data_IF_700419362778
#
_entry.id   IF_700419362778
#
_cell.length_a   1.000
_cell.length_b   1.000
_cell.length_c   1.000
_cell.angle_alpha   90.00
_cell.angle_beta   90.00
_cell.angle_gamma   90.00
#
_symmetry.space_group_name_H-M   'P 1'
#
loop_
_entity.id
_entity.type
_entity.pdbx_description
1 polymer ?
#
# COMPACT_ATOMS: atom_id res chain seq x y z
N UNK A 1 -25.16 -3.18 8.27
CA UNK A 1 -24.17 -2.22 8.60
C UNK A 1 -24.52 -1.42 7.19
N UNK A 2 -24.47 0.24 7.40
CA UNK A 2 -24.63 1.13 6.14
C UNK A 2 -22.81 1.53 6.57
N UNK A 3 -22.81 2.02 5.45
CA UNK A 3 -21.12 2.80 5.27
C UNK A 3 -21.29 3.74 6.12
N UNK A 4 -22.57 4.71 6.35
CA UNK A 4 -22.35 5.99 7.46
C UNK A 4 -22.27 5.43 9.06
N UNK A 5 -22.08 3.84 9.27
CA UNK A 5 -21.90 3.36 10.07
C UNK A 5 -20.80 2.58 10.77
N UNK A 6 -20.06 3.05 9.76
CA UNK A 6 -18.79 2.74 10.21
C UNK A 6 -17.73 3.78 10.76
N UNK A 7 -17.03 3.63 11.71
CA UNK A 7 -16.06 4.38 12.00
C UNK A 7 -14.99 4.42 12.98
N UNK A 8 -13.83 2.68 12.42
CA UNK A 8 -12.73 2.52 12.46
C UNK A 8 -12.56 1.84 11.25
N UNK A 9 -11.56 0.91 11.03
CA UNK A 9 -10.70 0.06 10.36
C UNK A 9 -11.41 -1.46 10.76
N UNK A 10 -11.95 -1.18 12.00
CA UNK A 10 -12.39 -3.27 11.71
C UNK A 10 -14.00 -3.21 11.69
N UNK A 11 -14.89 -1.92 11.86
CA UNK A 11 -15.55 -1.67 10.86
C UNK A 11 -15.96 -1.61 9.03
N UNK A 12 -15.04 -1.38 8.82
CA UNK A 12 -14.99 -1.66 7.09
C UNK A 12 -14.71 -2.93 6.71
N UNK A 13 -13.44 -3.74 7.93
CA UNK A 13 -12.81 -5.08 7.53
C UNK A 13 -14.52 -6.06 7.87
N UNK A 14 -14.88 -6.03 8.93
CA UNK A 14 -16.93 -6.36 9.15
C UNK A 14 -17.10 -6.18 7.98
N UNK A 15 -17.80 -5.03 7.20
CA UNK A 15 -18.44 -4.81 5.92
C UNK A 15 -18.26 -5.19 4.50
N UNK A 16 -16.48 -5.32 4.29
CA UNK A 16 -16.15 -6.35 3.55
C UNK A 16 -16.20 -7.58 3.74
N UNK A 17 -16.07 -8.30 4.82
CA UNK A 17 -16.10 -9.52 4.98
C UNK A 17 -17.79 -9.69 4.59
N UNK A 18 -19.00 -9.17 5.19
CA UNK A 18 -19.86 -9.43 4.65
C UNK A 18 -20.37 -9.34 3.32
N UNK A 19 -19.70 -8.77 2.50
CA UNK A 19 -20.16 -8.62 0.86
C UNK A 19 -19.21 -9.64 0.38
N UNK A 20 -17.92 -9.55 0.45
CA UNK A 20 -16.66 -10.15 -0.15
C UNK A 20 -17.35 -11.60 -0.24
N UNK A 21 -17.39 -12.98 -1.23
CA UNK A 21 -16.60 -14.12 -0.94
C UNK A 21 -15.55 -14.25 0.19
N UNK A 22 -15.29 -15.80 0.59
CA UNK A 22 -14.69 -16.12 1.93
C UNK A 22 -13.13 -16.11 1.01
N UNK A 23 -12.57 -16.36 0.06
CA UNK A 23 -11.44 -16.66 -0.75
C UNK A 23 -10.90 -15.43 -0.90
N UNK A 24 -11.88 -14.49 -0.90
CA UNK A 24 -11.67 -13.22 -1.80
C UNK A 24 -11.43 -12.21 -0.66
N UNK A 25 -12.05 -12.42 0.42
CA UNK A 25 -11.90 -11.73 1.70
C UNK A 25 -10.31 -12.28 2.03
N UNK A 26 -10.04 -13.61 2.42
CA UNK A 26 -8.84 -14.35 3.27
C UNK A 26 -7.88 -13.52 2.10
N UNK A 27 -7.87 -13.71 0.88
CA UNK A 27 -6.55 -12.79 0.03
C UNK A 27 -6.30 -11.19 0.49
N UNK A 28 -7.44 -10.70 0.79
CA UNK A 28 -6.88 -8.98 1.58
C UNK A 28 -6.66 -8.97 2.92
N UNK A 29 -7.29 -10.01 3.80
CA UNK A 29 -7.36 -10.24 5.46
C UNK A 29 -6.16 -11.00 5.59
N UNK A 30 -5.37 -11.74 4.65
CA UNK A 30 -4.71 -13.12 5.37
C UNK A 30 -3.10 -12.62 4.76
N UNK A 31 -2.31 -13.12 5.76
CA UNK A 31 -0.78 -12.83 5.93
C UNK A 31 -0.14 -14.29 5.85
N UNK A 32 1.43 -14.08 5.63
CA UNK A 32 2.17 -15.45 5.80
C UNK A 32 2.22 -16.06 6.72
N UNK A 33 2.21 -17.60 6.94
CA UNK A 33 2.46 -18.81 7.73
C UNK A 33 1.24 -18.54 9.29
N UNK A 34 2.07 -17.89 10.34
CA UNK A 34 1.08 -17.80 11.47
C UNK A 34 0.72 -16.49 11.43
N UNK A 35 1.35 -15.37 10.93
CA UNK A 35 0.54 -14.30 10.73
C UNK A 35 1.29 -13.21 11.67
N UNK A 36 2.46 -13.72 12.66
CA UNK A 36 2.59 -13.18 14.07
C UNK A 36 3.28 -11.87 13.30
N UNK A 37 4.07 -11.07 11.98
CA UNK A 37 4.50 -10.06 11.65
C UNK A 37 3.16 -9.33 11.39
N UNK A 38 2.38 -9.46 10.84
CA UNK A 38 0.53 -9.23 10.26
C UNK A 38 0.12 -8.43 11.65
N UNK A 39 -0.04 -9.42 13.14
CA UNK A 39 0.01 -8.60 14.10
C UNK A 39 0.87 -7.83 15.09
N UNK A 40 1.83 -8.07 14.90
CA UNK A 40 2.79 -7.32 15.26
C UNK A 40 2.94 -6.04 14.44
N UNK A 41 2.71 -5.99 12.75
CA UNK A 41 2.82 -4.64 12.54
C UNK A 41 1.58 -3.68 13.52
N UNK A 42 0.61 -3.97 13.77
CA UNK A 42 -0.59 -3.16 14.34
C UNK A 42 -0.18 -2.88 15.77
N UNK A 43 -0.06 -3.91 16.84
CA UNK A 43 0.54 -4.20 17.99
C UNK A 43 2.08 -3.33 18.22
N UNK A 44 2.70 -2.82 17.34
CA UNK A 44 4.39 -2.43 17.63
C UNK A 44 3.79 -1.27 17.86
N UNK A 45 2.35 -0.27 17.30
CA UNK A 45 1.92 0.86 17.84
C UNK A 45 1.81 0.98 19.30
N UNK A 46 1.31 0.22 19.85
CA UNK A 46 1.02 0.12 21.69
C UNK A 46 2.21 0.10 21.88
N UNK A 47 3.40 -0.18 22.27
CA UNK A 47 4.38 -0.10 22.53
C UNK A 47 4.85 1.35 22.78
N UNK A 48 4.08 2.50 22.18
CA UNK A 48 4.92 3.96 22.30
C UNK A 48 3.47 4.92 22.43
N UNK A 49 3.39 5.18 23.44
CA UNK A 49 2.17 6.80 23.77
C UNK A 49 2.77 7.71 23.16
N UNK A 50 1.40 9.13 22.73
CA UNK A 50 1.67 10.26 22.45
C UNK A 50 1.83 10.89 23.84
N UNK A 51 2.52 11.87 23.84
CA UNK A 51 2.55 13.27 24.77
C UNK A 51 1.49 14.17 24.21
N UNK A 52 0.17 14.43 24.80
CA UNK A 52 -0.36 15.48 24.57
C UNK A 52 -0.13 16.91 25.68
N UNK A 53 0.12 17.59 24.77
CA UNK A 53 0.74 19.38 24.91
C UNK A 53 -0.42 20.62 25.06
N UNK A 54 -1.12 21.18 25.90
CA UNK A 54 -2.07 21.75 26.40
C UNK A 54 -1.91 23.58 26.31
N UNK A 55 -2.62 24.33 25.84
CA UNK A 55 -2.95 25.60 25.41
C UNK A 55 -1.72 25.92 25.04
N UNK A 56 -1.44 25.69 23.71
CA UNK A 56 -0.31 25.98 22.78
C UNK A 56 -1.24 26.68 21.32
N UNK A 57 -2.40 26.99 21.95
CA UNK A 57 -3.14 28.06 20.53
C UNK A 57 -3.52 27.23 19.30
N UNK A 58 -3.53 26.71 19.02
CA UNK A 58 -3.63 25.58 17.99
C UNK A 58 -5.38 25.65 17.23
N UNK A 59 -5.57 26.33 16.70
CA UNK A 59 -6.90 26.44 16.02
C UNK A 59 -6.84 25.74 15.00
N UNK A 60 -5.97 25.97 13.66
CA UNK A 60 -5.72 25.74 12.31
C UNK A 60 -4.45 24.63 12.45
N UNK A 61 -4.92 23.44 11.45
CA UNK A 61 -3.73 22.51 10.97
C UNK A 61 -3.27 22.57 9.59
N UNK A 62 -2.04 22.52 9.86
CA UNK A 62 -1.26 22.06 8.46
C UNK A 62 -1.28 21.05 8.15
N UNK A 63 -1.60 19.38 7.35
CA UNK A 63 -1.40 18.27 7.36
C UNK A 63 -0.08 18.19 6.37
N UNK A 64 0.05 19.11 5.60
CA UNK A 64 0.81 18.85 4.07
C UNK A 64 2.19 18.45 4.00
N UNK A 65 2.54 17.33 3.28
CA UNK A 65 3.94 16.77 3.36
C UNK A 65 4.54 17.27 1.77
N UNK A 66 5.63 17.45 1.85
CA UNK A 66 6.41 16.82 0.79
C UNK A 66 6.97 15.61 0.93
N UNK A 67 6.77 14.72 -0.03
CA UNK A 67 7.49 13.65 -0.17
C UNK A 67 7.89 13.09 -1.36
N UNK A 68 9.31 12.61 -1.65
CA UNK A 68 9.65 12.35 -2.99
C UNK A 68 9.41 13.70 -4.22
N UNK A 69 9.59 14.75 -3.68
CA UNK A 69 9.38 15.77 -4.22
C UNK A 69 7.60 16.26 -4.71
N UNK A 70 6.86 14.98 -3.89
CA UNK A 70 5.54 15.71 -4.37
C UNK A 70 5.16 16.54 -3.03
N UNK A 71 4.12 17.01 -3.65
CA UNK A 71 3.38 18.11 -2.29
C UNK A 71 1.83 16.94 -2.12
N UNK A 72 1.73 16.86 -0.75
CA UNK A 72 0.94 15.80 -0.52
C UNK A 72 -0.30 16.83 0.28
N UNK A 73 -1.51 17.14 0.68
CA UNK A 73 -2.54 18.00 1.45
C UNK A 73 -2.51 16.58 2.59
N UNK A 74 -1.81 15.40 2.99
CA UNK A 74 -2.29 14.62 3.95
C UNK A 74 -1.01 13.98 4.23
N UNK A 75 -0.55 13.53 5.39
CA UNK A 75 0.88 12.90 5.25
C UNK A 75 0.43 11.04 5.13
N UNK A 76 -0.34 10.96 4.56
CA UNK A 76 -0.18 9.64 4.38
C UNK A 76 -1.02 9.07 2.80
N UNK A 77 -0.51 8.11 2.15
CA UNK A 77 -1.18 7.87 0.24
C UNK A 77 -1.44 6.77 0.78
N UNK A 78 -2.76 6.03 -0.38
CA UNK A 78 -2.80 5.42 -0.79
C UNK A 78 -1.31 4.10 -1.64
N UNK A 79 -1.05 3.04 -0.65
CA UNK A 79 -0.25 2.25 -1.30
C UNK A 79 -0.36 1.37 -2.37
N UNK A 80 0.49 1.05 -2.83
CA UNK A 80 0.31 0.30 -4.31
C UNK A 80 -0.52 -1.78 -3.31
N UNK A 81 -1.63 -1.45 -4.45
CA UNK A 81 -2.37 -3.05 -3.99
C UNK A 81 -2.48 -3.79 -5.20
N UNK A 82 -2.58 -4.73 -5.83
CA UNK A 82 -3.01 -6.02 -6.90
C UNK A 82 -4.10 -6.22 -6.71
N UNK A 83 -4.83 -6.47 -8.19
CA UNK A 83 -6.39 -7.05 -8.25
C UNK A 83 -7.83 -6.08 -7.50
N UNK A 84 -7.34 -4.66 -7.77
CA UNK A 84 -8.83 -3.84 -6.89
C UNK A 84 -9.81 -4.13 -7.51
N UNK A 85 -10.28 -4.42 -8.86
CA UNK A 85 -11.23 -4.31 -9.16
C UNK A 85 -12.06 -6.38 -9.23
N UNK A 86 -11.29 -7.31 -8.57
CA UNK A 86 -11.96 -8.50 -7.94
C UNK A 86 -12.45 -7.75 -6.93
N UNK A 87 -12.41 -7.21 -5.78
CA UNK A 87 -12.71 -6.65 -5.03
C UNK A 87 -13.97 -5.40 -5.22
N UNK A 88 -14.10 -4.86 -5.84
CA UNK A 88 -15.09 -4.02 -6.44
C UNK A 88 -14.71 -3.68 -7.84
N UNK A 89 -15.83 -3.47 -8.64
CA UNK A 89 -15.50 -3.03 -10.27
C UNK A 89 -15.05 -1.80 -10.55
N UNK A 90 -15.00 -0.87 -9.66
CA UNK A 90 -14.47 0.36 -9.66
C UNK A 90 -13.02 0.08 -9.67
N UNK A 91 -12.43 -0.92 -8.48
CA UNK A 91 -11.18 -0.99 -8.32
C UNK A 91 -10.23 0.10 -8.30
N UNK A 92 -9.40 0.35 -8.77
CA UNK A 92 -8.22 1.57 -9.11
C UNK A 92 -8.86 2.91 -9.40
N UNK A 93 -9.98 2.65 -10.18
CA UNK A 93 -10.63 3.93 -10.42
C UNK A 93 -11.13 4.92 -9.95
N UNK A 94 -11.82 4.17 -8.34
CA UNK A 94 -11.78 4.38 -7.33
C UNK A 94 -11.31 4.97 -6.24
N UNK A 95 -10.34 4.30 -6.03
CA UNK A 95 -8.89 5.09 -5.05
C UNK A 95 -8.35 6.12 -6.00
N UNK A 96 -7.86 6.08 -7.24
CA UNK A 96 -7.62 7.34 -7.69
C UNK A 96 -8.76 8.57 -7.65
N UNK A 97 -9.47 8.29 -7.94
CA UNK A 97 -10.53 9.41 -7.52
C UNK A 97 -10.61 10.19 -6.36
N UNK A 98 -10.76 9.26 -5.09
CA UNK A 98 -10.49 9.25 -4.00
C UNK A 98 -9.38 10.07 -3.42
N UNK A 99 -8.05 9.78 -3.92
CA UNK A 99 -6.97 10.05 -3.68
C UNK A 99 -6.65 11.99 -4.15
N UNK A 100 -7.39 12.12 -5.31
CA UNK A 100 -7.48 12.81 -6.04
C UNK A 100 -8.21 14.07 -5.18
N UNK A 101 -9.56 13.48 -5.08
CA UNK A 101 -9.89 14.82 -4.59
C UNK A 101 -9.78 14.87 -2.46
N UNK A 102 -8.67 13.94 -1.78
CA UNK A 102 -8.04 14.16 -1.10
C UNK A 102 -6.49 15.20 -1.01
N UNK A 103 -6.11 15.26 -2.13
CA UNK A 103 -5.09 15.84 -2.35
C UNK A 103 -4.01 15.00 -2.06
N UNK A 104 -4.19 13.96 -2.23
CA UNK A 104 -2.70 12.73 -1.69
C UNK A 104 -2.25 11.49 -3.08
N UNK A 105 -1.34 10.91 -2.71
CA UNK A 105 -0.96 10.31 -3.72
C UNK A 105 -1.67 8.97 -4.00
N UNK A 106 -1.17 8.60 -4.86
CA UNK A 106 -2.08 6.93 -5.38
C UNK A 106 -0.74 5.81 -5.41
N UNK A 107 -0.36 4.57 -5.03
CA UNK A 107 0.18 3.84 -6.00
C UNK A 107 -0.83 2.97 -6.49
N UNK A 108 0.16 3.41 -7.68
CA UNK A 108 -0.64 2.12 -8.95
C UNK A 108 0.10 0.43 -9.45
N UNK A 109 -0.01 -0.61 -9.22
CA UNK A 109 0.64 -1.88 -9.11
C UNK A 109 1.06 -2.39 -10.30
N UNK A 110 2.04 -2.70 -10.74
CA UNK A 110 1.88 -3.72 -11.68
C UNK A 110 0.97 -4.57 -12.04
N UNK A 111 0.48 -5.40 -10.98
CA UNK A 111 -0.98 -6.01 -11.28
C UNK A 111 -2.15 -5.41 -10.28
N UNK A 112 -2.01 -4.31 -11.04
CA UNK A 112 -3.12 -3.42 -11.34
C UNK A 112 -4.48 -3.90 -12.55
N UNK A 113 -5.86 -4.12 -12.25
CA UNK A 113 -6.77 -4.41 -13.00
C UNK A 113 -7.23 -3.22 -13.44
N UNK A 114 -6.45 -1.90 -13.75
CA UNK A 114 -6.80 -0.57 -14.45
C UNK A 114 -5.49 -0.14 -14.86
N UNK A 115 -5.67 0.06 -16.13
CA UNK A 115 -4.37 0.31 -16.94
C UNK A 115 -3.54 1.53 -16.37
N UNK A 116 -2.66 1.84 -16.58
CA UNK A 116 -1.62 3.28 -15.99
C UNK A 116 -2.04 4.28 -16.24
N UNK A 117 -2.63 4.38 -17.57
CA UNK A 117 -2.54 5.92 -18.75
C UNK A 117 -4.57 6.37 -18.29
N UNK A 118 -5.18 4.92 -17.78
CA UNK A 118 -6.55 5.44 -17.37
C UNK A 118 -6.64 5.54 -16.16
N UNK A 119 -5.55 4.98 -14.81
CA UNK A 119 -5.18 6.05 -13.81
C UNK A 119 -4.89 7.34 -13.66
N UNK A 120 -3.90 7.27 -14.52
CA UNK A 120 -3.41 8.56 -14.92
C UNK A 120 -4.23 10.14 -15.26
N UNK A 121 -4.81 9.43 -16.51
CA UNK A 121 -6.29 10.11 -17.02
C UNK A 121 -7.14 10.36 -15.82
N UNK A 122 -7.93 9.86 -15.22
CA UNK A 122 -8.83 9.86 -13.84
C UNK A 122 -8.07 11.02 -13.09
N UNK A 123 -6.83 11.27 -12.47
CA UNK A 123 -6.42 12.07 -11.53
C UNK A 123 -5.34 12.69 -11.54
N UNK A 124 -5.34 13.98 -11.37
CA UNK A 124 -4.17 14.74 -11.32
C UNK A 124 -3.37 15.00 -10.19
N UNK A 125 -3.30 14.30 -9.12
CA UNK A 125 -2.56 13.79 -8.06
C UNK A 125 -1.31 12.83 -8.38
N UNK A 126 -0.26 13.61 -7.83
CA UNK A 126 1.11 12.55 -7.90
C UNK A 126 0.24 11.19 -7.85
N UNK A 127 1.06 10.59 -8.54
CA UNK A 127 1.16 8.86 -8.92
C UNK A 127 2.59 8.31 -8.60
N UNK A 128 2.47 7.28 -8.14
CA UNK A 128 3.56 6.05 -8.04
C UNK A 128 3.74 5.35 -8.62
N UNK A 129 3.87 4.08 -9.50
CA UNK A 129 3.97 3.38 -10.30
C UNK A 129 4.87 2.40 -9.60
N UNK A 130 4.00 0.85 -9.29
CA UNK A 130 5.01 0.34 -8.26
C UNK A 130 5.05 -1.05 -9.46
N UNK A 131 6.56 -1.81 -9.46
CA UNK A 131 6.60 -2.49 -10.49
C UNK A 131 7.43 -3.60 -9.54
N UNK A 132 7.70 -5.05 -9.86
CA UNK A 132 8.56 -6.15 -9.37
C UNK A 132 9.46 -6.15 -10.53
N UNK A 133 10.60 -6.89 -10.46
CA UNK A 133 11.72 -6.85 -10.76
C UNK A 133 11.67 -8.24 -11.72
N UNK A 134 11.71 -8.40 -12.71
CA UNK A 134 11.60 -9.72 -13.62
C UNK A 134 12.87 -9.90 -14.44
N UNK A 135 12.85 -11.19 -14.93
CA UNK A 135 13.68 -11.92 -15.42
C UNK A 135 14.26 -11.61 -16.77
N UNK A 136 13.49 -11.07 -17.26
CA UNK A 136 13.47 -10.23 -18.63
C UNK A 136 13.45 -8.99 -17.98
N UNK A 137 14.72 -8.70 -18.59
CA UNK A 137 15.06 -7.03 -18.66
C UNK A 137 14.46 -6.14 -19.57
N UNK A 138 14.21 -6.54 -20.61
CA UNK A 138 13.35 -5.83 -21.62
C UNK A 138 11.96 -5.72 -20.81
N UNK A 139 11.10 -6.41 -20.49
CA UNK A 139 9.85 -5.98 -19.85
C UNK A 139 9.99 -4.89 -19.02
N UNK A 140 11.39 -4.93 -17.59
CA UNK A 140 11.83 -4.34 -17.02
C UNK A 140 11.31 -2.82 -17.65
N UNK A 141 12.71 -2.74 -18.59
CA UNK A 141 12.74 -1.01 -19.41
C UNK A 141 11.40 -0.89 -19.99
N UNK A 142 10.55 -2.03 -20.42
CA UNK A 142 9.19 -1.36 -21.31
C UNK A 142 8.27 -0.69 -20.31
N UNK A 143 8.61 -1.48 -18.74
CA UNK A 143 7.67 -0.96 -17.89
C UNK A 143 7.89 0.83 -17.15
N UNK A 144 8.90 0.86 -17.43
CA UNK A 144 9.56 2.06 -17.06
C UNK A 144 9.32 3.33 -18.33
N UNK A 145 9.79 2.76 -19.25
CA UNK A 145 9.78 3.56 -20.48
C UNK A 145 8.00 4.22 -20.60
N UNK A 146 6.71 3.10 -20.48
CA UNK A 146 5.95 3.23 -20.04
C UNK A 146 5.11 4.67 -19.05
N UNK A 147 5.63 4.23 -17.71
CA UNK A 147 5.81 5.12 -16.61
C UNK A 147 5.68 6.26 -17.21
N UNK A 148 7.41 6.62 -17.71
CA UNK A 148 7.48 8.28 -18.51
C UNK A 148 6.82 8.51 -19.33
N UNK A 149 6.20 7.83 -20.60
CA UNK A 149 5.16 8.35 -21.40
C UNK A 149 3.87 8.66 -20.64
N UNK A 150 3.25 8.15 -19.81
CA UNK A 150 2.19 8.44 -19.14
C UNK A 150 2.45 9.74 -18.05
N UNK A 151 3.62 9.60 -17.85
CA UNK A 151 3.73 10.92 -16.51
C UNK A 151 3.47 11.03 -15.33
N UNK A 152 3.96 9.49 -15.00
CA UNK A 152 4.11 9.12 -13.60
C UNK A 152 5.14 10.13 -12.92
N UNK A 153 5.09 10.25 -11.46
CA UNK A 153 6.68 11.45 -10.74
C UNK A 153 6.64 10.38 -10.26
N UNK A 154 6.60 9.27 -9.71
CA UNK A 154 7.73 8.21 -8.75
C UNK A 154 7.59 7.31 -9.31
N UNK A 155 8.72 6.14 -9.84
CA UNK A 155 9.02 4.83 -9.93
C UNK A 155 9.42 4.26 -8.61
N UNK A 156 8.72 3.04 -8.13
CA UNK A 156 8.78 2.08 -7.13
C UNK A 156 9.03 1.01 -7.00
N UNK A 157 10.25 0.39 -7.40
CA UNK A 157 10.33 -1.36 -7.52
C UNK A 157 9.77 -1.68 -5.53
N UNK A 158 9.27 -2.75 -5.60
CA UNK A 158 9.27 -3.87 -4.35
C UNK A 158 10.36 -4.62 -4.44
N UNK A 159 10.75 -5.00 -3.58
CA UNK A 159 12.39 -5.92 -3.46
C UNK A 159 11.99 -6.90 -2.71
N UNK A 160 11.30 -6.73 -1.82
CA UNK A 160 10.55 -7.70 -0.81
C UNK A 160 10.18 -9.27 -1.18
N UNK A 161 9.93 -9.02 -2.24
CA UNK A 161 9.07 -10.20 -3.47
C UNK A 161 9.51 -11.15 -4.18
N UNK A 162 10.57 -11.49 -4.05
CA UNK A 162 11.71 -12.19 -4.90
C UNK A 162 11.28 -13.41 -5.01
N UNK A 163 10.31 -13.91 -3.90
CA UNK A 163 9.66 -15.05 -4.22
C UNK A 163 8.33 -15.01 -3.45
N UNK A 164 6.88 -15.81 -3.43
CA UNK A 164 6.19 -15.26 -2.85
C UNK A 164 5.71 -16.32 -1.76
N UNK A 165 5.30 -15.44 -0.43
CA UNK A 165 5.21 -15.82 0.87
C UNK A 165 4.36 -17.06 0.71
N UNK A 166 4.22 -17.46 2.22
CA UNK A 166 3.24 -18.75 2.11
C UNK A 166 1.94 -18.43 2.75
N UNK A 167 1.18 -18.06 2.20
CA UNK A 167 -0.14 -17.14 2.44
C UNK A 167 -0.96 -18.56 2.30
N UNK A 168 -1.01 -19.18 3.76
CA UNK A 168 -1.88 -20.49 3.91
C UNK A 168 -3.37 -20.45 3.90
N UNK A 169 -4.07 -18.93 4.02
CA UNK A 169 -5.43 -19.20 4.16
C UNK A 169 -6.00 -18.75 2.54
N UNK A 170 -5.34 -18.48 1.53
CA UNK A 170 -5.19 -18.99 0.35
C UNK A 170 -5.22 -20.23 -0.34
N UNK A 171 -4.18 -20.86 0.39
CA UNK A 171 -4.32 -22.22 -0.04
C UNK A 171 -5.38 -23.33 0.22
N UNK A 172 -5.33 -22.55 1.47
CA UNK A 172 -7.24 -23.66 2.49
C UNK A 172 -8.13 -23.46 1.67
N UNK A 173 -8.40 -21.85 0.97
CA UNK A 173 -9.88 -21.26 0.70
C UNK A 173 -9.70 -22.07 -1.22
N UNK A 174 -8.41 -22.30 -1.64
CA UNK A 174 -8.04 -22.68 -3.00
C UNK A 174 -8.25 -21.52 -4.02
N UNK A 175 -8.07 -20.32 -3.33
CA UNK A 175 -8.18 -18.80 -4.03
C UNK A 175 -7.04 -18.86 -4.78
N UNK A 176 -7.03 -19.05 -5.97
CA UNK A 176 -5.85 -18.63 -7.43
C UNK A 176 -6.59 -18.17 -8.51
N UNK A 177 -5.98 -17.06 -9.34
CA UNK A 177 -6.52 -16.69 -10.22
C UNK A 177 -5.85 -17.41 -11.76
N UNK A 178 -6.76 -17.36 -12.68
CA UNK A 178 -7.86 -17.90 -12.73
C UNK A 178 -8.39 -18.40 -11.52
N UNK A 179 -9.92 -18.69 -11.03
CA UNK A 179 -10.53 -19.43 -9.76
C UNK A 179 -10.42 -21.07 -10.39
N UNK A 180 -9.61 -21.69 -9.26
CA UNK A 180 -10.02 -23.11 -9.39
C UNK A 180 -10.76 -23.44 -8.02
N UNK A 181 -12.29 -23.10 -8.05
CA UNK A 181 -13.11 -23.41 -6.98
C UNK A 181 -13.46 -24.97 -7.04
N UNK A 182 -13.17 -25.63 -5.84
CA UNK A 182 -13.88 -26.43 -5.11
C UNK A 182 -15.43 -26.28 -4.60
N UNK A 183 -16.10 -27.18 -4.28
CA UNK A 183 -17.52 -26.94 -4.53
C UNK A 183 -17.73 -26.13 -2.89
N UNK A 184 -17.29 -26.47 -2.17
CA UNK A 184 -16.90 -25.24 -0.91
C UNK A 184 -16.57 -24.21 -0.95
N UNK A 185 -16.13 -23.98 -2.42
CA UNK A 185 -15.66 -22.01 -2.89
C UNK A 185 -16.96 -21.69 -3.44
N UNK A 186 -17.27 -23.04 -4.78
CA UNK A 186 -18.49 -22.82 -4.94
C UNK A 186 -19.66 -21.59 -4.07
N UNK A 187 -20.05 -22.35 -3.22
CA UNK A 187 -21.09 -22.25 -2.17
C UNK A 187 -20.91 -21.13 -1.57
N UNK A 188 -19.32 -20.76 -1.48
CA UNK A 188 -19.01 -19.52 -0.33
C UNK A 188 -19.29 -17.99 -1.69
N UNK A 189 -19.27 -17.79 -3.22
CA UNK A 189 -19.55 -17.32 -4.28
C UNK A 189 -20.98 -17.04 -4.11
N UNK A 190 -21.40 -18.18 -4.53
CA UNK A 190 -23.27 -18.07 -4.75
C UNK A 190 -23.84 -17.78 -3.25
N UNK A 191 -23.26 -17.70 -1.81
CA UNK A 191 -24.06 -16.77 -1.13
C UNK A 191 -23.56 -14.99 -0.56
N UNK A 192 -22.67 -14.78 -1.75
CA UNK A 192 -22.43 -13.41 -2.28
C UNK A 192 -22.89 -12.58 -3.56
N UNK A 193 -24.26 -12.69 -4.03
CA UNK A 193 -24.84 -12.36 -4.94
C UNK A 193 -24.42 -10.81 -5.58
N UNK A 194 -24.37 -9.92 -4.38
CA UNK A 194 -23.83 -8.47 -4.77
C UNK A 194 -22.79 -8.34 -4.92
N UNK A 195 -22.07 -9.13 -4.81
CA UNK A 195 -20.60 -9.38 -5.13
C UNK A 195 -20.27 -10.18 -6.43
N UNK A 196 -21.48 -10.96 -6.62
CA UNK A 196 -21.18 -11.76 -7.91
C UNK A 196 -21.74 -11.05 -8.88
N UNK A 197 -23.08 -10.22 -8.84
CA UNK A 197 -23.38 -9.15 -9.81
C UNK A 197 -22.61 -8.14 -9.65
N UNK A 198 -21.65 -7.40 -9.00
CA UNK A 198 -20.98 -6.47 -8.98
C UNK A 198 -19.93 -6.70 -10.52
N UNK A 199 -19.20 -8.25 -10.03
CA UNK A 199 -17.97 -8.52 -10.91
C UNK A 199 -18.26 -9.02 -11.80
N UNK A 200 -19.80 -9.99 -12.36
CA UNK A 200 -19.90 -10.43 -13.50
C UNK A 200 -20.45 -9.00 -14.56
N UNK A 201 -21.88 -7.99 -14.45
CA UNK A 201 -22.03 -6.86 -14.84
C UNK A 201 -21.03 -6.13 -15.59
N UNK A 202 -20.07 -6.35 -15.21
CA UNK A 202 -18.95 -5.37 -15.66
C UNK A 202 -17.76 -5.77 -16.20
N UNK A 203 -17.05 -5.10 -16.70
CA UNK A 203 -15.60 -5.39 -17.83
C UNK A 203 -14.78 -6.55 -17.07
N UNK A 204 -14.41 -7.55 -17.33
CA UNK A 204 -13.72 -8.94 -17.39
C UNK A 204 -12.32 -8.47 -16.55
N UNK A 205 -11.98 -9.24 -15.71
CA UNK A 205 -10.50 -8.93 -14.83
C UNK A 205 -9.37 -9.21 -16.14
N UNK A 206 -8.28 -8.13 -15.93
CA UNK A 206 -7.26 -8.28 -16.57
C UNK A 206 -6.31 -7.31 -16.34
N UNK A 207 -5.32 -7.43 -16.46
CA UNK A 207 -3.88 -7.22 -15.80
C UNK A 207 -3.37 -6.72 -17.17
N UNK A 208 -3.51 -5.21 -17.53
CA UNK A 208 -2.90 -4.10 -18.21
C UNK A 208 -1.94 -3.99 -18.31
N UNK A 209 -1.19 -4.17 -17.60
CA UNK A 209 -0.12 -3.83 -17.30
C UNK A 209 1.39 -5.06 -17.63
N UNK A 210 0.23 -6.18 -17.90
CA UNK A 210 1.53 -7.68 -17.92
C UNK A 210 0.63 -7.58 -19.58
N UNK A 211 -0.18 -7.67 -19.47
CA UNK A 211 -1.17 -8.32 -21.17
C UNK A 211 -0.39 -8.19 -22.49
N UNK A 212 0.50 -7.27 -22.72
CA UNK A 212 1.36 -6.97 -23.80
C UNK A 212 2.45 -7.89 -23.68
N UNK A 213 2.80 -8.18 -22.59
CA UNK A 213 4.26 -8.98 -22.25
C UNK A 213 4.06 -10.17 -21.69
N UNK A 214 2.66 -11.01 -21.37
CA UNK A 214 2.63 -11.99 -20.70
C UNK A 214 0.88 -12.11 -20.82
N UNK A 215 0.83 -13.82 -21.25
CA UNK A 215 -0.33 -14.13 -21.52
C UNK A 215 -1.28 -14.41 -20.44
N UNK A 216 -2.05 -13.38 -19.95
CA UNK A 216 -2.73 -14.35 -18.64
C UNK A 216 -4.43 -14.08 -18.92
N UNK A 217 -4.34 -13.83 -20.33
CA UNK A 217 -5.83 -13.74 -20.36
C UNK A 217 -6.50 -15.67 -21.03
N UNK A 218 -5.28 -16.20 -21.22
CA UNK A 218 -5.46 -17.36 -21.88
C UNK A 218 -5.46 -18.54 -21.12
N UNK A 219 -5.62 -18.00 -19.49
CA UNK A 219 -5.97 -19.17 -18.35
C UNK A 219 -4.50 -19.96 -18.33
N UNK A 220 -3.08 -19.19 -18.47
CA UNK A 220 -1.98 -20.23 -18.73
C UNK A 220 -1.21 -20.02 -17.15
N UNK A 221 -1.04 -18.50 -17.09
CA UNK A 221 -0.77 -18.28 -16.03
C UNK A 221 -1.03 -17.76 -14.83
N UNK A 222 -0.83 -18.63 -13.69
CA UNK A 222 -1.79 -18.20 -12.33
C UNK A 222 -0.64 -16.91 -11.98
N UNK A 223 -1.53 -16.29 -10.95
CA UNK A 223 -0.72 -15.27 -10.14
C UNK A 223 0.32 -15.73 -9.05
N UNK A 224 -0.03 -17.14 -8.81
CA UNK A 224 1.39 -17.95 -7.91
C UNK A 224 2.51 -18.19 -8.84
N UNK A 225 2.08 -18.82 -10.04
CA UNK A 225 3.28 -18.43 -11.26
C UNK A 225 3.91 -17.88 -11.61
N UNK A 226 2.90 -16.24 -12.02
CA UNK A 226 3.88 -15.36 -12.39
C UNK A 226 4.88 -14.94 -11.15
N UNK A 227 4.52 -15.09 -10.15
CA UNK A 227 5.64 -14.61 -8.79
C UNK A 227 7.06 -15.71 -8.72
N UNK A 228 6.59 -17.05 -9.53
CA UNK A 228 7.37 -18.01 -9.44
C UNK A 228 8.37 -18.36 -10.70
N UNK A 229 8.13 -17.93 -11.78
CA UNK A 229 8.34 -18.03 -12.85
C UNK A 229 8.92 -16.68 -13.95
N UNK A 230 8.03 -15.80 -13.35
CA UNK A 230 8.59 -13.91 -14.11
C UNK A 230 9.42 -13.16 -13.11
N UNK A 231 9.09 -13.30 -11.63
CA UNK A 231 10.53 -13.06 -10.96
C UNK A 231 11.89 -12.89 -11.02
N UNK A 232 12.77 -12.32 -11.21
CA UNK A 232 14.38 -12.57 -10.84
C UNK A 232 14.80 -12.61 -9.47
N UNK A 233 14.79 -13.54 -8.55
CA UNK A 233 15.18 -14.11 -7.01
C UNK A 233 16.65 -13.73 -7.08
N UNK A 234 17.63 -13.46 -8.43
CA UNK A 234 19.21 -13.27 -8.31
C UNK A 234 19.18 -11.83 -8.65
N UNK A 235 18.24 -10.84 -8.46
CA UNK A 235 18.35 -9.33 -8.37
C UNK A 235 19.04 -8.71 -7.64
N UNK A 236 20.12 -7.83 -7.73
CA UNK A 236 21.41 -7.24 -6.89
C UNK A 236 21.02 -5.71 -7.02
N UNK A 237 21.70 -4.94 -5.83
CA UNK A 237 22.26 -4.09 -5.72
C UNK A 237 22.56 -2.84 -7.20
N UNK A 238 23.16 -3.86 -7.83
CA UNK A 238 24.06 -3.52 -9.39
C UNK A 238 22.59 -3.27 -10.35
N UNK A 239 21.85 -4.24 -10.34
CA UNK A 239 20.41 -4.09 -11.14
C UNK A 239 19.85 -2.67 -10.98
N UNK A 240 19.68 -2.67 -9.75
CA UNK A 240 18.79 -1.63 -9.47
C UNK A 240 19.27 -0.03 -9.24
N UNK A 241 20.79 -0.31 -9.28
CA UNK A 241 21.34 1.18 -9.18
C UNK A 241 21.08 1.43 -10.80
N UNK A 242 21.48 0.68 -12.17
CA UNK A 242 21.30 0.73 -13.11
C UNK A 242 19.52 1.54 -13.66
N UNK A 243 18.52 0.97 -12.99
CA UNK A 243 17.23 1.58 -13.27
C UNK A 243 17.27 2.95 -12.32
N UNK A 244 17.44 3.11 -11.42
CA UNK A 244 17.67 4.40 -10.48
C UNK A 244 18.29 5.42 -11.86
N UNK A 245 19.41 5.08 -12.56
CA UNK A 245 20.01 5.64 -13.31
C UNK A 245 19.11 5.95 -14.56
N UNK A 246 18.40 4.82 -15.56
CA UNK A 246 17.55 4.72 -16.23
C UNK A 246 16.09 5.53 -16.06
N UNK A 247 15.63 5.71 -14.74
CA UNK A 247 14.54 6.58 -14.76
C UNK A 247 15.09 7.83 -14.84
N UNK A 248 16.07 8.64 -14.06
CA UNK A 248 16.36 10.01 -14.20
C UNK A 248 15.94 10.76 -13.41
N UNK A 249 14.57 10.37 -12.42
CA UNK A 249 13.62 10.78 -11.93
C UNK A 249 13.41 10.09 -10.38
N UNK A 250 12.44 10.83 -9.61
CA UNK A 250 12.35 10.25 -7.82
C UNK A 250 12.24 8.48 -8.43
N UNK A 251 12.68 7.93 -7.69
CA UNK A 251 12.83 6.38 -7.56
C UNK A 251 12.84 6.41 -6.08
N UNK A 252 11.87 4.89 -5.97
CA UNK A 252 11.56 4.35 -4.34
C UNK A 252 11.89 2.59 -4.35
N UNK A 253 12.33 2.59 -3.29
CA UNK A 253 12.93 0.90 -2.49
C UNK A 253 11.63 0.56 -1.93
N UNK A 254 10.71 -0.29 -2.04
CA UNK A 254 9.69 -0.74 -0.87
C UNK A 254 10.10 -2.27 -1.12
N UNK A 255 10.09 -2.28 0.59
CA UNK A 255 10.60 -3.65 1.02
C UNK A 255 11.72 -3.22 1.85
N UNK A 256 12.21 -2.29 2.39
CA UNK A 256 13.89 -1.94 2.98
C UNK A 256 13.45 -2.29 4.69
N UNK A 257 14.10 -3.16 5.16
CA UNK A 257 14.18 -3.32 6.60
C UNK A 257 14.95 -3.44 7.83
N UNK A 258 16.07 -3.20 6.67
CA UNK A 258 17.12 -2.92 7.50
C UNK A 258 18.62 -1.77 7.00
N UNK A 259 19.62 -1.35 8.30
CA UNK A 259 19.68 0.38 8.29
C UNK A 259 21.13 0.23 6.84
N UNK A 260 21.85 -1.43 7.25
CA UNK A 260 22.68 -1.57 5.94
C UNK A 260 21.81 -1.25 4.24
N UNK A 261 20.59 -1.76 4.10
CA UNK A 261 19.82 -1.68 2.95
C UNK A 261 19.33 -0.19 2.33
N UNK A 262 18.88 0.05 3.80
CA UNK A 262 19.00 1.77 3.43
C UNK A 262 19.77 2.86 3.16
N UNK A 263 21.25 2.22 3.57
CA UNK A 263 22.31 2.79 3.35
C UNK A 263 22.67 3.18 1.93
N UNK A 264 22.45 1.58 1.40
CA UNK A 264 22.63 1.04 0.32
C UNK A 264 21.89 2.39 -1.08
N UNK A 265 20.48 2.07 -0.46
CA UNK A 265 19.59 2.92 -1.36
C UNK A 265 19.63 4.50 -1.62
N UNK A 266 20.45 5.16 -0.42
CA UNK A 266 20.78 6.39 -0.41
C UNK A 266 22.63 6.20 -1.09
N UNK A 267 23.28 5.28 -1.44
CA UNK A 267 24.44 5.08 -2.46
C UNK A 267 23.87 5.32 -3.43
N UNK A 268 23.20 4.16 -4.22
CA UNK A 268 22.63 4.27 -5.49
C UNK A 268 21.73 5.58 -6.06
N UNK A 269 21.16 6.24 -5.39
CA UNK A 269 20.78 7.58 -5.23
C UNK A 269 19.09 7.45 -5.34
N UNK A 270 18.39 6.70 -4.86
CA UNK A 270 17.28 6.48 -4.41
C UNK A 270 16.64 7.99 -3.68
N UNK A 271 15.41 8.35 -4.41
CA UNK A 271 14.87 9.85 -3.45
C UNK A 271 14.26 9.10 -2.06
N UNK A 272 13.61 8.05 -1.82
CA UNK A 272 12.81 7.65 -1.31
C UNK A 272 12.88 6.10 -0.66
N UNK A 273 12.45 5.27 0.35
CA UNK A 273 12.72 4.25 0.69
C UNK A 273 11.19 4.04 1.85
N UNK A 274 10.19 3.12 1.22
CA UNK A 274 9.79 2.63 2.44
C UNK A 274 9.76 1.35 3.27
N UNK A 275 10.16 1.63 4.33
CA UNK A 275 10.07 0.46 5.25
C UNK A 275 8.62 -0.30 5.43
N UNK A 276 9.05 -1.61 4.83
CA UNK A 276 7.49 -2.42 4.83
C UNK A 276 8.16 -4.22 4.98
N UNK A 277 7.03 -4.74 6.17
CA UNK A 277 7.20 -6.22 5.74
C UNK A 277 6.07 -6.65 4.64
N UNK A 278 5.75 -6.04 3.49
CA UNK A 278 4.59 -6.06 2.95
C UNK A 278 3.50 -6.49 3.66
N UNK A 279 3.05 -5.77 4.72
CA UNK A 279 1.72 -5.88 5.73
C UNK A 279 1.63 -7.03 6.36
N UNK A 280 2.61 -7.99 6.56
CA UNK A 280 2.88 -9.46 6.89
C UNK A 280 2.74 -10.62 5.88
N UNK A 281 2.81 -10.20 4.94
CA UNK A 281 2.28 -11.30 3.78
C UNK A 281 3.62 -11.59 3.48
N UNK A 282 4.89 -11.72 3.55
CA UNK A 282 5.83 -12.19 3.28
C UNK A 282 6.81 -12.93 3.83
N UNK A 283 8.09 -12.30 4.65
CA UNK A 283 8.49 -13.61 5.99
C UNK A 283 8.12 -13.02 7.27
N UNK A 284 7.21 -14.12 7.40
CA UNK A 284 6.70 -14.13 9.24
C UNK A 284 7.89 -14.09 9.78
N UNK A 285 8.09 -13.79 11.09
CA UNK A 285 8.97 -13.55 12.61
C UNK A 285 9.14 -12.41 12.08
N UNK A 286 9.39 -11.24 10.70
CA UNK A 286 10.10 -9.85 10.40
C UNK A 286 9.62 -9.01 11.79
N UNK A 287 10.47 -8.21 11.84
CA UNK A 287 10.05 -7.06 12.55
C UNK A 287 9.33 -5.99 12.35
N UNK A 288 8.57 -5.76 12.64
CA UNK A 288 7.52 -4.67 12.39
C UNK A 288 7.90 -3.19 11.60
N UNK A 289 7.40 -2.99 10.97
CA UNK A 289 8.34 -1.60 10.28
C UNK A 289 8.13 -0.30 10.92
N UNK A 290 7.41 -0.03 12.25
CA UNK A 290 7.66 0.79 13.19
C UNK A 290 8.32 0.64 14.13
N UNK A 291 9.28 -0.57 14.92
CA UNK A 291 10.09 -0.95 15.40
C UNK A 291 11.37 -0.53 14.76
N UNK A 292 11.31 -0.71 13.37
CA UNK A 292 12.33 -0.69 12.76
C UNK A 292 12.78 1.10 12.77
N UNK A 293 11.29 1.66 12.11
CA UNK A 293 12.12 3.11 11.85
C UNK A 293 12.52 4.39 12.47
N UNK A 294 13.00 4.14 13.89
CA UNK A 294 13.81 4.85 14.65
C UNK A 294 15.13 5.11 14.44
N UNK A 295 16.04 3.36 14.07
CA UNK A 295 16.80 3.09 13.56
C UNK A 295 17.49 3.78 12.20
N UNK A 296 16.14 3.58 11.39
CA UNK A 296 16.26 3.74 9.99
C UNK A 296 16.11 5.75 9.58
N UNK A 297 15.50 5.87 10.65
CA UNK A 297 15.67 7.49 10.38
C UNK A 297 16.85 8.10 10.97
N UNK A 298 17.27 7.44 12.03
CA UNK A 298 18.19 8.02 12.57
C UNK A 298 19.96 7.61 11.82
N UNK A 299 20.10 6.97 10.48
CA UNK A 299 21.16 6.38 9.63
C UNK A 299 20.77 7.30 8.81
N UNK A 300 19.57 7.55 7.84
CA UNK A 300 19.38 7.84 6.33
C UNK A 300 18.37 9.15 6.24
N UNK A 301 17.80 9.49 7.21
CA UNK A 301 16.54 10.43 7.30
C UNK A 301 16.97 11.63 7.05
N UNK A 302 17.98 12.27 6.89
CA UNK A 302 18.50 13.64 6.42
C UNK A 302 18.79 13.33 5.26
N UNK A 303 19.08 12.62 4.29
CA UNK A 303 19.42 12.23 3.36
C UNK A 303 18.48 11.68 2.00
N UNK A 304 17.37 10.91 2.74
CA UNK A 304 16.19 10.40 1.80
C UNK A 304 14.83 10.30 2.46
N UNK A 305 14.04 10.34 1.42
CA UNK A 305 12.76 9.94 2.10
C UNK A 305 12.45 8.91 2.72
N UNK A 306 12.10 8.51 4.15
CA UNK A 306 11.24 7.34 4.44
C UNK A 306 9.96 7.41 4.85
N UNK A 307 9.63 6.32 4.31
CA UNK A 307 8.01 6.38 4.57
C UNK A 307 7.97 5.00 5.31
N UNK A 308 7.20 4.88 5.74
CA UNK A 308 6.67 3.12 6.16
C UNK A 308 5.52 2.63 5.70
N UNK A 309 5.12 1.46 5.78
CA UNK A 309 3.43 1.12 5.57
C UNK A 309 3.59 -0.39 6.37
N UNK A 310 2.46 -1.13 6.92
CA UNK A 310 2.05 -2.34 7.76
C UNK A 310 1.45 -1.51 8.78
N UNK A 311 0.48 -2.36 9.14
CA UNK A 311 -0.46 -2.37 10.68
C UNK A 311 -1.08 -0.80 10.66
N UNK A 312 -1.24 0.15 10.29
CA UNK A 312 -1.93 1.37 10.06
C UNK A 312 -2.84 1.61 9.72
N UNK A 313 -4.07 1.31 11.51
CA UNK A 313 -5.54 1.53 10.77
C UNK A 313 -6.32 3.28 12.03
N UNK A 314 -5.15 3.77 12.35
CA UNK A 314 -5.89 4.78 12.86
C UNK A 314 -4.83 6.36 12.86
N UNK A 315 -4.92 7.09 12.83
CA UNK A 315 -4.71 8.49 12.81
C UNK A 315 -3.23 8.57 13.93
N UNK A 316 -3.49 8.06 15.13
CA UNK A 316 -2.56 8.12 15.97
C UNK A 316 -1.38 7.50 15.75
N UNK A 317 -1.50 6.71 14.53
CA UNK A 317 -0.69 5.82 14.59
C UNK A 317 0.04 6.52 13.38
N UNK A 318 -0.32 7.02 12.38
CA UNK A 318 -0.13 7.89 11.16
C UNK A 318 1.35 8.95 12.42
N UNK A 319 0.15 9.92 13.57
CA UNK A 319 1.03 10.65 13.85
C UNK A 319 2.27 9.58 14.62
N UNK A 320 2.38 8.48 15.79
CA UNK A 320 3.73 8.29 15.84
C UNK A 320 4.63 7.91 15.12
N UNK A 321 4.66 7.53 13.85
CA UNK A 321 5.57 7.28 12.69
C UNK A 321 5.77 8.43 11.99
N UNK A 322 5.24 9.76 11.87
CA UNK A 322 5.62 11.21 11.83
C UNK A 322 6.33 11.66 12.91
N UNK A 323 6.57 11.22 14.34
CA UNK A 323 7.25 11.89 15.41
C UNK A 323 8.15 11.09 15.42
N UNK A 324 8.50 9.65 14.71
CA UNK A 324 9.52 9.14 14.82
C UNK A 324 10.26 9.91 13.45
N UNK A 325 9.88 10.59 12.54
CA UNK A 325 10.34 10.84 11.65
C UNK A 325 10.32 10.91 10.13
N UNK A 326 9.54 9.44 10.14
CA UNK A 326 8.60 9.51 9.13
C UNK A 326 8.18 10.36 7.83
N UNK A 327 8.51 10.45 6.53
CA UNK A 327 8.16 11.78 5.80
C UNK A 327 6.31 11.85 5.46
N UNK A 328 5.91 10.02 5.69
CA UNK A 328 4.56 10.29 4.84
C UNK A 328 4.40 8.89 5.36
N UNK A 329 2.97 8.31 5.46
CA UNK A 329 2.52 6.36 5.95
C UNK A 329 2.11 6.32 4.50
N UNK A 330 2.11 4.99 4.49
CA UNK A 330 1.28 4.39 3.18
C UNK A 330 0.38 3.63 4.34
N UNK A 331 -0.88 3.77 3.25
CA UNK A 331 -1.94 2.68 4.08
C UNK A 331 -2.39 2.05 2.42
N UNK A 332 -2.61 0.55 2.76
CA UNK A 332 -3.12 -0.77 1.99
C UNK A 332 -4.53 -1.26 2.58
N UNK A 333 -4.65 -2.08 3.24
CA UNK A 333 -6.02 -2.57 3.41
C UNK A 333 -6.76 -1.57 4.17
N UNK A 334 -5.91 -0.35 4.98
CA UNK A 334 -7.21 0.50 5.54
C UNK A 334 -7.91 1.00 3.89
N UNK A 335 -7.46 1.42 3.19
CA UNK A 335 -8.27 1.81 2.12
C UNK A 335 -8.92 0.76 0.91
N UNK A 336 -8.58 -0.62 1.17
CA UNK A 336 -8.73 -2.26 0.47
C UNK A 336 -10.36 -2.48 0.94
N UNK A 337 -10.53 -2.73 2.16
CA UNK A 337 -11.69 -2.75 2.88
C UNK A 337 -13.04 -1.79 2.66
N UNK A 338 -12.66 -0.71 2.64
CA UNK A 338 -13.82 0.28 2.21
C UNK A 338 -14.01 0.49 0.76
N UNK A 339 -13.03 0.44 0.05
CA UNK A 339 -13.50 -0.01 -1.41
C UNK A 339 -14.38 -1.08 -1.88
N UNK A 340 -13.83 -2.22 -1.05
CA UNK A 340 -14.51 -4.09 -1.23
C UNK A 340 -15.86 -3.63 -0.63
N UNK A 341 -16.18 -2.94 0.19
CA UNK A 341 -17.69 -2.73 1.08
C UNK A 341 -18.46 -1.91 0.15
N UNK A 342 -17.60 -0.71 -0.43
CA UNK A 342 -18.49 0.24 -0.83
C UNK A 342 -18.03 1.20 -2.27
N UNK A 343 -16.93 0.68 -2.86
CA UNK A 343 -16.55 1.46 -4.24
C UNK A 343 -15.60 2.47 -3.50
N UNK A 344 -15.84 3.72 -4.03
CA UNK A 344 -15.18 5.20 -3.91
C UNK A 344 -16.01 5.80 -2.83
N UNK A 345 -17.10 5.42 -2.40
CA UNK A 345 -17.84 6.08 -1.35
C UNK A 345 -17.38 5.80 -0.15
N UNK A 346 -16.84 4.16 -0.44
CA UNK A 346 -15.75 3.75 0.51
C UNK A 346 -14.25 4.46 1.31
N UNK A 347 -13.81 4.18 0.06
CA UNK A 347 -12.15 4.68 0.17
C UNK A 347 -12.76 6.26 0.19
N UNK A 348 -13.51 7.08 0.20
CA UNK A 348 -13.53 8.28 0.24
C UNK A 348 -13.62 8.77 1.91
N UNK A 349 -14.55 7.81 2.35
CA UNK A 349 -15.30 7.60 3.44
C UNK A 349 -13.83 7.57 4.75
N UNK A 350 -12.88 6.52 4.43
CA UNK A 350 -12.09 5.90 4.98
C UNK A 350 -10.68 7.21 4.87
N UNK A 351 -10.66 8.27 3.57
CA UNK A 351 -9.65 8.64 3.82
C UNK A 351 -9.84 10.39 4.56
N UNK A 352 -11.22 10.26 4.59
CA UNK A 352 -11.67 11.65 5.75
C UNK A 352 -12.00 11.14 6.96
N UNK A 353 -12.15 9.97 7.42
CA UNK A 353 -11.89 9.34 8.84
C UNK A 353 -10.65 9.24 9.26
N UNK A 354 -9.44 9.06 8.54
CA UNK A 354 -8.02 9.13 8.88
C UNK A 354 -8.02 10.58 8.72
N UNK A 355 -8.28 11.63 8.10
CA UNK A 355 -7.71 12.72 7.46
C UNK A 355 -8.21 13.43 9.40
N UNK A 356 -9.53 13.53 9.79
CA UNK A 356 -10.04 14.01 11.28
C UNK A 356 -9.26 13.19 12.28
N UNK A 357 -9.04 11.88 12.13
CA UNK A 357 -8.42 11.57 13.43
C UNK A 357 -7.28 12.07 13.74
N UNK A 358 -6.06 12.15 12.39
CA UNK A 358 -5.38 12.90 12.53
C UNK A 358 -5.01 14.67 12.61
N UNK A 359 -5.55 15.03 12.52
CA UNK A 359 -6.44 17.01 12.94
C UNK A 359 -6.74 16.35 14.39
N UNK A 360 -7.62 15.76 14.97
CA UNK A 360 -7.66 15.54 16.20
C UNK A 360 -7.06 15.54 17.40
N UNK A 361 -5.77 14.91 16.88
CA UNK A 361 -4.46 14.24 17.30
C UNK A 361 -3.68 15.08 17.52
N UNK A 362 -3.31 16.30 16.71
CA UNK A 362 -2.58 17.16 16.14
C UNK A 362 -2.77 17.99 17.25
N UNK A 363 -4.21 18.52 17.48
CA UNK A 363 -4.53 19.26 17.99
C UNK A 363 -4.56 19.06 19.67
N UNK A 364 -4.56 17.77 20.22
CA UNK A 364 -4.52 17.64 21.06
C UNK A 364 -3.26 17.44 21.74
N UNK A 365 -2.31 17.19 20.66
CA UNK A 365 -1.19 16.88 21.03
C UNK A 365 -0.33 18.37 21.05
N UNK A 366 -0.90 19.65 20.77
CA UNK A 366 -0.63 21.08 20.34
C UNK A 366 -0.05 21.33 19.50
N UNK A 367 -0.15 20.69 18.67
CA UNK A 367 0.65 20.92 16.97
C UNK A 367 0.14 21.39 15.81
N UNK A 368 0.45 22.33 15.09
CA UNK A 368 0.21 23.09 14.52
C UNK A 368 -0.11 22.48 12.75
N UNK A 369 1.33 22.17 12.82
CA UNK A 369 1.68 21.46 11.42
C UNK A 369 2.39 20.41 11.92
N UNK A 370 2.72 19.36 10.41
CA UNK A 370 3.45 17.95 10.69
C UNK A 370 4.86 18.27 10.74
N UNK A 371 5.50 19.57 10.86
CA UNK A 371 7.04 19.87 10.84
C UNK A 371 7.28 20.39 12.28
N UNK A 372 5.98 20.18 13.91
CA UNK A 372 6.02 20.28 14.76
C UNK A 372 6.00 19.23 15.59
N UNK A 373 5.68 17.67 14.64
CA UNK A 373 5.75 16.61 15.28
C UNK A 373 7.68 16.19 15.21
N UNK A 374 7.20 15.61 16.85
CA UNK A 374 8.72 14.89 17.18
C UNK A 374 8.80 13.60 18.37
N UNK A 375 10.14 13.55 17.95
CA UNK A 375 10.20 12.33 19.30
C UNK A 375 9.80 12.88 20.70
N UNK A 376 10.19 14.01 21.06
CA UNK A 376 9.44 14.99 22.20
C UNK A 376 8.16 14.72 22.62
N UNK A 377 7.28 14.06 21.20
CA UNK A 377 5.49 14.11 21.37
C UNK A 377 5.41 12.17 22.19
N UNK A 378 6.70 11.24 21.93
CA UNK A 378 6.28 10.12 22.19
C UNK A 378 7.18 9.41 23.32
N UNK A 379 6.47 8.68 23.98
CA UNK A 379 7.10 7.54 25.16
C UNK A 379 6.64 6.45 25.29
N UNK A 380 7.99 5.81 24.77
CA UNK A 380 8.00 4.40 24.96
C UNK A 380 7.54 3.52 26.22
N UNK A 381 7.10 2.39 26.40
CA UNK A 381 7.25 1.85 27.61
C UNK A 381 8.29 0.67 28.06
#
# INVERSE_FOLDING_TARGET
>A
MRLRDCHNFSDFRRMAQRRLPGPIFDYIDGAADDEVTYRRNTESFETCDLVPNVLRGVSEIDMSVTVMGQKLAMPFYCSPTALQRLFHHQGERAVAKAAAKYGTMFGVSSLGTVSLEEARGISVSPQVYQFYFHRDRGLNRAMMQRAKQVGVEVMMLTVDSITGGNRERDKRTGFAIPFKLNLAGMAQFALKPAWAINYFTHEGFKLPQLDEHVDMGGGTMSISRYFTEMLDPSMTWDDVAEMVRQWSGPFCLKGIMSVEDAKRAVEIGCSGIVLSNHGGRQLDGSRAAFDQLAEIVDAVGDRIDVIMDGGVQRGTHVLKALSLGAKAVGIGRYYLFPLAAAGQPGVERALEQMRVEIERGMKLMGCSSIGQLSRENLRFR
#
